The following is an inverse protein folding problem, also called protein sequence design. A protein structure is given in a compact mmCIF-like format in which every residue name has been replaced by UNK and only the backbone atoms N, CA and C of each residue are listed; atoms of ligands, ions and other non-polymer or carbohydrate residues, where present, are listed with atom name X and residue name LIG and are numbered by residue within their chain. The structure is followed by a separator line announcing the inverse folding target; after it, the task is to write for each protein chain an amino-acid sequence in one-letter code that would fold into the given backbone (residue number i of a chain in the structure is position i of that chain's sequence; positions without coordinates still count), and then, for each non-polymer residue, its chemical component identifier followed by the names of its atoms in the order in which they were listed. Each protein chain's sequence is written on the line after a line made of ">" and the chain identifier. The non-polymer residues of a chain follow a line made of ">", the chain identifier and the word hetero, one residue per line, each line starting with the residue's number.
data_IF_808700466699
#
_entry.id   IF_808700466699
#
_cell.length_a   1.000
_cell.length_b   1.000
_cell.length_c   1.000
_cell.angle_alpha   90.00
_cell.angle_beta   90.00
_cell.angle_gamma   90.00
#
_symmetry.space_group_name_H-M   'P 1'
#
loop_
_entity.id
_entity.type
_entity.pdbx_description
1 polymer ?
#
# COMPACT_ATOMS: atom_id res chain seq x y z
N UNK A 1 8.65 -14.33 6.03
CA UNK A 1 7.22 -13.30 4.93
C UNK A 1 6.07 -13.63 5.27
N UNK A 2 5.75 -14.18 5.90
CA UNK A 2 4.48 -14.82 6.28
C UNK A 2 3.94 -13.54 7.42
N UNK A 3 4.68 -12.54 7.79
CA UNK A 3 3.97 -11.36 8.88
C UNK A 3 4.02 -10.41 7.79
N UNK A 4 4.56 -9.97 6.04
CA UNK A 4 4.70 -9.03 5.47
C UNK A 4 3.66 -9.41 4.96
N UNK A 5 3.47 -10.61 4.48
CA UNK A 5 2.13 -11.11 3.49
C UNK A 5 0.71 -10.74 3.85
N UNK A 6 0.83 -10.94 5.72
CA UNK A 6 -0.63 -11.35 5.88
C UNK A 6 -0.55 -9.47 5.93
N UNK A 7 -0.01 -8.26 6.16
CA UNK A 7 0.29 -7.22 6.62
C UNK A 7 -0.16 -6.40 4.97
N UNK A 8 0.61 -7.03 4.26
CA UNK A 8 -0.48 -6.49 2.72
C UNK A 8 -1.54 -6.85 2.14
N UNK A 9 -2.00 -7.94 3.08
CA UNK A 9 -3.38 -8.46 2.42
C UNK A 9 -4.45 -7.68 3.18
N UNK A 10 -3.85 -7.39 4.44
CA UNK A 10 -4.99 -6.27 5.50
C UNK A 10 -5.64 -5.01 4.46
N UNK A 11 -3.78 -4.45 4.08
CA UNK A 11 -3.50 -3.23 3.32
C UNK A 11 -4.48 -3.37 2.14
N UNK A 12 -4.52 -4.27 1.00
CA UNK A 12 -4.77 -4.44 0.12
C UNK A 12 -6.98 -4.76 0.00
N UNK A 13 -6.93 -4.89 1.05
CA UNK A 13 -8.40 -5.34 1.85
C UNK A 13 -9.54 -3.73 1.76
N UNK A 14 -8.12 -3.16 2.93
CA UNK A 14 -8.81 -1.56 3.24
C UNK A 14 -8.58 -0.44 2.12
N UNK A 15 -7.65 -0.97 1.22
CA UNK A 15 -7.78 -0.12 0.15
C UNK A 15 -9.16 -0.38 -1.02
N UNK A 16 -9.36 -1.76 -1.26
CA UNK A 16 -11.02 -1.64 -1.56
C UNK A 16 -12.21 -1.23 -0.86
N UNK A 17 -12.37 -1.61 0.59
CA UNK A 17 -12.85 -1.16 0.70
C UNK A 17 -13.14 0.84 1.10
N UNK A 18 -12.20 1.11 0.50
CA UNK A 18 -11.77 2.74 0.88
C UNK A 18 -12.32 2.69 -0.68
N UNK A 19 -11.95 2.52 -1.74
CA UNK A 19 -12.05 2.87 -3.34
C UNK A 19 -13.90 2.44 -3.50
N UNK A 20 -14.48 1.94 -2.68
CA UNK A 20 -15.95 1.00 -2.93
C UNK A 20 -16.83 2.45 -2.15
N UNK A 21 -16.39 3.23 -1.17
CA UNK A 21 -16.88 4.30 -0.61
C UNK A 21 -16.67 5.40 -0.58
N UNK A 22 -15.23 5.94 -1.16
CA UNK A 22 -14.76 6.96 -1.16
C UNK A 22 -14.27 7.07 -2.30
N UNK A 23 -14.67 8.37 -3.14
CA UNK A 23 -14.03 8.86 -4.09
C UNK A 23 -12.50 9.03 -5.16
N UNK A 24 -12.08 8.21 -5.89
CA UNK A 24 -10.79 7.89 -6.22
C UNK A 24 -9.86 8.91 -5.85
N UNK A 25 -10.20 10.54 -6.04
CA UNK A 25 -9.44 11.51 -5.89
C UNK A 25 -9.47 11.47 -4.64
N UNK A 26 -10.48 11.22 -3.53
CA UNK A 26 -10.33 11.57 -1.98
C UNK A 26 -8.82 10.74 -2.01
N UNK A 27 -9.04 8.99 -2.29
CA UNK A 27 -8.39 8.09 -1.97
C UNK A 27 -7.00 8.75 -2.28
N UNK A 28 -6.51 9.15 -3.66
CA UNK A 28 -5.23 9.36 -3.82
C UNK A 28 -4.85 10.46 -2.90
N UNK A 29 -5.56 11.58 -2.39
CA UNK A 29 -5.17 12.53 -1.73
C UNK A 29 -4.78 12.17 -0.62
N UNK A 30 -5.26 11.42 0.65
CA UNK A 30 -5.21 10.51 1.70
C UNK A 30 -4.12 9.28 1.72
N UNK A 31 -3.91 8.74 0.27
CA UNK A 31 -2.58 7.83 0.37
C UNK A 31 -1.84 8.41 0.03
N UNK A 32 -1.56 10.01 -0.02
CA UNK A 32 -0.19 10.27 -0.27
C UNK A 32 0.36 10.68 1.16
N UNK A 33 -0.40 10.80 2.04
CA UNK A 33 -0.36 10.41 3.53
C UNK A 33 0.93 9.48 4.08
N UNK A 34 0.55 8.01 3.19
CA UNK A 34 1.65 7.19 3.53
C UNK A 34 3.04 7.34 3.43
N UNK A 35 3.39 8.53 2.75
CA UNK A 35 4.54 8.90 3.02
C UNK A 35 5.44 9.68 4.39
N UNK A 36 4.00 10.31 4.66
CA UNK A 36 4.52 10.92 6.11
C UNK A 36 4.64 9.28 7.42
N UNK A 37 3.76 8.62 6.66
CA UNK A 37 3.79 7.42 8.15
C UNK A 37 5.03 6.79 7.68
N UNK A 38 5.40 6.43 6.41
CA UNK A 38 6.86 5.39 6.48
C UNK A 38 7.59 6.12 7.63
N UNK A 39 7.73 7.70 7.11
CA UNK A 39 8.96 8.17 8.12
C UNK A 39 8.54 8.44 9.08
N UNK A 40 7.37 8.61 9.83
CA UNK A 40 7.42 8.47 11.33
C UNK A 40 7.92 6.84 11.85
N UNK A 41 7.21 5.81 11.12
CA UNK A 41 7.74 4.46 11.65
C UNK A 41 8.96 4.20 11.47
N UNK A 42 9.64 5.07 10.52
CA UNK A 42 11.43 5.17 10.75
C UNK A 42 12.06 5.72 11.23
N UNK A 43 11.08 6.61 11.77
CA UNK A 43 11.97 7.58 13.30
C UNK A 43 11.63 6.39 14.73
N UNK A 44 10.79 6.24 14.66
CA UNK A 44 10.28 5.63 15.72
C UNK A 44 10.78 3.90 15.84
N UNK A 45 10.84 2.95 14.58
CA UNK A 45 10.81 1.92 14.57
C UNK A 45 12.85 1.47 13.92
N UNK A 46 13.26 2.23 13.40
CA UNK A 46 14.20 1.64 13.11
C UNK A 46 15.37 3.03 13.64
N UNK A 47 15.04 4.22 14.60
CA UNK A 47 15.79 5.13 15.02
C UNK A 47 16.65 5.97 14.02
N UNK A 48 16.19 6.01 13.08
CA UNK A 48 16.65 7.36 12.33
C UNK A 48 16.16 8.82 12.36
N UNK A 49 17.37 9.21 12.86
CA UNK A 49 17.57 10.55 13.12
C UNK A 49 16.91 11.53 11.74
N UNK A 50 15.72 12.01 11.45
CA UNK A 50 16.00 12.69 10.30
C UNK A 50 15.92 14.58 10.79
N UNK A 51 16.98 14.66 9.85
CA UNK A 51 16.83 16.10 10.38
C UNK A 51 15.83 17.14 9.88
N UNK A 52 16.19 18.30 10.35
CA UNK A 52 14.65 19.18 10.42
C UNK A 52 14.63 19.75 8.81
N UNK A 53 15.87 19.57 7.67
CA UNK A 53 15.43 20.02 6.28
C UNK A 53 14.87 18.70 5.59
N UNK A 54 14.99 17.61 5.95
CA UNK A 54 14.66 16.46 5.49
C UNK A 54 12.79 16.35 5.73
N UNK A 55 12.43 16.91 6.91
CA UNK A 55 11.24 16.86 6.94
C UNK A 55 10.29 17.54 6.57
N UNK A 56 10.96 19.02 6.29
CA UNK A 56 10.59 20.25 5.25
C UNK A 56 10.54 19.40 4.06
N UNK A 57 11.54 19.04 3.49
CA UNK A 57 11.69 18.41 2.03
C UNK A 57 10.12 17.15 1.92
N UNK A 58 9.76 17.03 3.11
CA UNK A 58 9.07 15.72 2.74
C UNK A 58 7.59 16.01 3.06
N UNK A 59 7.34 17.45 3.75
CA UNK A 59 6.06 18.02 3.39
C UNK A 59 6.11 18.28 2.29
N UNK A 60 7.02 18.72 1.34
CA UNK A 60 6.73 19.71 0.19
C UNK A 60 6.81 18.62 -0.80
N UNK A 61 7.19 17.43 -0.70
CA UNK A 61 6.69 16.41 -1.52
C UNK A 61 5.34 15.91 -1.28
N UNK A 62 5.18 15.81 -0.13
CA UNK A 62 3.69 15.26 0.06
C UNK A 62 2.13 16.30 -0.20
N UNK A 63 2.98 17.55 0.04
CA UNK A 63 1.98 18.57 -0.73
C UNK A 63 2.05 19.04 -1.88
N UNK A 64 2.64 18.66 -2.75
CA UNK A 64 2.85 18.45 -4.56
C UNK A 64 2.14 17.63 -4.80
N UNK A 65 2.37 16.22 -4.34
CA UNK A 65 1.50 14.66 -4.34
C UNK A 65 0.04 15.17 -4.71
N UNK A 66 -0.14 15.77 -3.12
CA UNK A 66 -1.77 15.91 -3.04
C UNK A 66 -2.07 16.94 -3.85
N UNK A 67 -1.76 18.63 -4.30
CA UNK A 67 -2.11 19.20 -5.28
C UNK A 67 -2.71 18.62 -6.65
N UNK A 68 -1.23 17.76 -7.40
CA UNK A 68 -1.76 16.93 -8.57
C UNK A 68 -2.60 16.11 -7.57
N UNK A 69 -2.80 15.43 -6.68
CA UNK A 69 -4.35 14.58 -6.70
C UNK A 69 -5.68 15.31 -6.69
N UNK A 70 -5.52 16.66 -6.56
CA UNK A 70 -6.42 17.69 -6.39
C UNK A 70 -7.24 17.58 -7.45
N UNK A 71 -5.93 17.83 -8.81
CA UNK A 71 -6.43 18.44 -9.72
C UNK A 71 -6.89 17.26 -11.34
N UNK A 72 -6.75 15.84 -10.59
CA UNK A 72 -7.27 15.16 -11.22
C UNK A 72 -8.95 15.03 -10.65
N UNK A 73 -9.93 15.17 -11.06
CA UNK A 73 -11.22 15.97 -11.09
C UNK A 73 -11.73 14.89 -10.47
N UNK A 74 -12.03 15.11 -9.20
CA UNK A 74 -12.66 14.30 -7.99
C UNK A 74 -14.20 14.57 -8.52
N UNK A 75 -15.21 13.22 -8.73
CA UNK A 75 -16.13 12.93 -9.52
C UNK A 75 -17.24 13.27 -8.45
N UNK A 76 -17.15 13.94 -7.12
CA UNK A 76 -17.93 13.98 -6.15
C UNK A 76 -17.72 15.23 -5.14
N UNK A 77 -17.50 16.37 -5.68
CA UNK A 77 -16.91 17.83 -4.37
C UNK A 77 -18.28 18.01 -4.07
N UNK A 78 -19.69 16.92 -4.28
CA UNK A 78 -20.85 17.21 -3.45
C UNK A 78 -20.81 16.81 -1.89
N UNK A 79 -19.91 15.72 -1.80
CA UNK A 79 -19.88 14.87 -0.48
C UNK A 79 -19.41 15.89 0.86
N UNK A 80 -18.94 16.66 0.57
CA UNK A 80 -19.21 17.45 2.60
C UNK A 80 -20.36 18.38 2.59
N UNK A 81 -21.44 18.36 1.55
CA UNK A 81 -22.39 19.18 1.53
C UNK A 81 -23.78 18.14 2.27
N UNK A 82 -24.06 17.30 1.92
CA UNK A 82 -24.97 16.17 2.76
C UNK A 82 -23.85 15.72 4.08
N UNK A 83 -24.57 15.76 5.51
CA UNK A 83 -23.80 15.58 6.83
C UNK A 83 -22.65 14.00 6.35
N UNK A 84 -22.02 14.16 7.33
CA UNK A 84 -21.15 12.89 7.40
C UNK A 84 -21.87 11.62 7.10
N UNK A 85 -21.80 10.47 6.04
CA UNK A 85 -22.29 9.86 5.87
C UNK A 85 -21.62 8.48 6.75
N UNK A 86 -22.24 7.54 7.36
CA UNK A 86 -21.44 6.37 8.16
C UNK A 86 -20.71 5.54 6.85
N UNK A 87 -20.87 5.56 6.26
CA UNK A 87 -20.15 5.38 4.88
C UNK A 87 -18.97 6.23 4.33
N UNK A 88 -18.73 7.36 3.91
CA UNK A 88 -17.82 8.53 4.39
C UNK A 88 -16.89 7.85 5.08
N UNK A 89 -17.11 7.81 6.79
CA UNK A 89 -16.42 7.71 7.33
C UNK A 89 -15.61 6.25 7.73
N UNK A 90 -16.41 5.22 7.54
CA UNK A 90 -15.60 3.90 6.75
C UNK A 90 -14.58 3.69 5.88
N UNK A 91 -14.96 4.78 5.01
CA UNK A 91 -14.22 5.08 3.66
C UNK A 91 -12.76 5.38 4.49
N UNK A 92 -12.66 6.33 4.99
CA UNK A 92 -11.69 7.70 5.96
C UNK A 92 -10.93 6.54 6.20
N UNK A 93 -11.65 5.83 7.06
CA UNK A 93 -11.26 5.41 8.58
C UNK A 93 -10.48 3.78 7.63
N UNK A 94 -10.62 3.57 6.59
CA UNK A 94 -10.07 2.64 6.15
C UNK A 94 -8.35 3.26 5.40
N UNK A 95 -8.95 4.04 4.69
CA UNK A 95 -7.75 4.73 3.89
C UNK A 95 -6.73 5.23 4.60
N UNK A 96 -7.33 5.72 6.16
CA UNK A 96 -6.19 5.74 6.88
C UNK A 96 -5.33 4.83 7.88
N UNK A 97 -6.15 3.89 7.99
CA UNK A 97 -5.31 2.33 8.29
C UNK A 97 -4.95 2.05 7.67
N UNK A 98 -4.76 1.97 5.94
CA UNK A 98 -4.00 1.55 5.03
C UNK A 98 -2.85 1.95 4.91
N UNK A 99 -2.86 3.81 5.02
CA UNK A 99 -1.65 4.43 5.35
C UNK A 99 -0.49 3.75 6.72
N UNK A 100 -1.16 3.80 7.20
CA UNK A 100 -0.17 3.06 8.71
C UNK A 100 0.12 2.22 8.38
N UNK A 101 -0.65 1.05 7.99
CA UNK A 101 -0.22 -0.36 7.56
C UNK A 101 0.97 -0.30 6.63
N UNK A 102 0.90 0.80 5.60
CA UNK A 102 1.71 0.75 4.40
C UNK A 102 3.29 1.19 4.93
N UNK A 103 2.91 2.25 5.92
CA UNK A 103 4.30 3.19 6.77
C UNK A 103 5.62 1.87 7.99
N UNK A 104 4.25 1.19 9.05
CA UNK A 104 4.71 0.03 9.44
C UNK A 104 5.21 -1.26 8.41
N UNK A 105 4.88 -1.60 7.32
CA UNK A 105 5.80 -2.34 6.37
C UNK A 105 6.79 -2.15 6.00
N UNK A 106 6.57 -1.24 5.42
CA UNK A 106 7.69 -0.78 4.44
C UNK A 106 8.79 -1.05 5.28
N UNK A 107 8.72 -0.03 6.50
CA UNK A 107 10.25 0.20 7.75
C UNK A 107 10.50 -1.29 8.09
N UNK A 108 9.33 -2.19 8.38
CA UNK A 108 9.37 -3.55 8.96
C UNK A 108 10.40 -4.60 7.91
N UNK A 109 9.81 -4.41 6.32
CA UNK A 109 10.78 -5.14 5.16
C UNK A 109 12.06 -4.89 5.59
N UNK A 110 12.63 -3.31 5.27
CA UNK A 110 13.88 -2.64 5.35
C UNK A 110 14.14 -3.53 6.43
N UNK A 111 13.47 -3.51 7.50
CA UNK A 111 14.53 -4.32 8.70
C UNK A 111 15.14 -6.26 8.55
N UNK A 112 14.11 -6.64 8.05
CA UNK A 112 13.91 -8.12 7.73
C UNK A 112 14.39 -8.01 6.55
N UNK A 113 15.37 -7.20 5.53
CA UNK A 113 15.78 -7.67 4.79
C UNK A 113 17.37 -7.08 4.72
N UNK A 114 17.86 -6.05 5.88
CA UNK A 114 19.06 -5.76 6.30
C UNK A 114 19.28 -6.66 7.42
N UNK A 115 18.50 -7.67 8.25
CA UNK A 115 19.40 -8.11 8.82
C UNK A 115 19.14 -9.99 8.15
N UNK A 116 18.62 -10.05 7.80
CA UNK A 116 19.51 -11.27 6.84
C UNK A 116 20.66 -11.37 5.96
N UNK A 117 20.39 -10.40 5.44
CA UNK A 117 21.85 -9.89 4.23
C UNK A 117 22.90 -10.56 5.09
N UNK A 118 22.81 -10.33 6.38
CA UNK A 118 24.01 -10.55 7.50
C UNK A 118 24.21 -12.29 7.60
N UNK A 119 23.61 -12.79 7.29
CA UNK A 119 22.89 -14.58 7.54
C UNK A 119 23.32 -15.41 6.50
N UNK A 120 22.47 -14.88 5.53
CA UNK A 120 22.09 -15.63 4.90
C UNK A 120 21.99 -15.04 2.98
N UNK A 121 23.18 -15.21 2.10
CA UNK A 121 22.72 -14.70 0.66
C UNK A 121 21.47 -14.92 -0.08
N UNK A 122 20.32 -14.15 0.47
CA UNK A 122 19.30 -14.26 -0.28
C UNK A 122 18.95 -13.05 -0.79
N UNK A 123 18.07 -13.44 -2.33
CA UNK A 123 18.39 -11.65 -2.85
C UNK A 123 17.03 -11.68 -2.88
N UNK A 124 17.01 -10.05 -3.10
CA UNK A 124 15.86 -9.12 -3.01
C UNK A 124 14.72 -10.08 -3.85
N UNK A 125 14.87 -11.20 -5.16
CA UNK A 125 13.61 -12.13 -6.04
C UNK A 125 13.40 -13.43 -4.90
N UNK A 126 14.82 -13.74 -4.09
CA UNK A 126 14.10 -15.08 -3.59
C UNK A 126 12.55 -14.73 -2.37
N UNK A 127 13.39 -13.41 -1.76
CA UNK A 127 12.00 -12.54 -0.64
C UNK A 127 11.03 -12.29 -1.31
N UNK A 128 10.82 -11.56 -2.88
CA UNK A 128 9.70 -11.72 -3.32
C UNK A 128 8.77 -12.75 -3.47
N UNK A 129 9.67 -14.19 -4.26
CA UNK A 129 9.19 -15.27 -4.55
C UNK A 129 8.24 -15.41 -3.29
N UNK A 130 9.09 -15.50 -2.21
CA UNK A 130 8.51 -16.36 -0.76
C UNK A 130 7.11 -15.45 -0.41
N UNK A 131 7.48 -14.14 -0.68
CA UNK A 131 6.18 -13.43 -0.50
C UNK A 131 4.74 -13.52 -1.24
N UNK A 132 5.20 -14.23 -2.27
CA UNK A 132 3.93 -13.85 -3.77
C UNK A 132 3.53 -15.45 -3.12
N UNK A 133 4.12 -16.38 -2.63
CA UNK A 133 3.90 -17.64 -2.59
C UNK A 133 2.76 -17.77 -1.08
N UNK A 134 3.22 -17.30 0.00
CA UNK A 134 2.31 -16.82 0.98
C UNK A 134 1.12 -16.12 0.93
N UNK A 135 1.49 -14.81 -0.06
CA UNK A 135 0.22 -14.37 -0.09
C UNK A 135 -0.52 -14.97 -1.19
N UNK A 136 -0.53 -16.06 -1.87
CA UNK A 136 -1.08 -17.17 -3.06
C UNK A 136 -1.94 -17.95 -1.49
N UNK A 137 -1.36 -18.43 -0.63
CA UNK A 137 -1.78 -19.41 0.27
C UNK A 137 -2.94 -19.03 1.41
N UNK A 138 -2.62 -17.40 1.65
CA UNK A 138 -3.67 -16.47 1.88
C UNK A 138 -5.17 -16.66 1.27
N UNK A 139 -4.87 -15.79 -0.12
CA UNK A 139 -5.72 -14.88 -0.44
C UNK A 139 -6.54 -16.07 -1.24
N UNK A 140 -5.98 -17.20 -1.86
CA UNK A 140 -6.87 -18.37 -2.24
C UNK A 140 -7.74 -18.53 -1.45
N UNK A 141 -7.34 -19.06 -0.54
CA UNK A 141 -8.79 -19.95 0.44
C UNK A 141 -9.65 -18.54 0.41
N UNK A 142 -9.38 -17.00 1.11
CA UNK A 142 -10.42 -16.52 1.82
C UNK A 142 -10.97 -16.31 0.44
N UNK A 143 -10.71 -16.35 -1.03
CA UNK A 143 -11.67 -15.73 -2.42
C UNK A 143 -12.49 -17.10 -2.77
N UNK A 144 -11.93 -18.84 -1.93
CA UNK A 144 -13.01 -20.05 -2.06
C UNK A 144 -13.79 -19.71 -0.72
N UNK A 145 -13.57 -19.29 0.33
CA UNK A 145 -14.97 -18.77 0.94
C UNK A 145 -16.02 -17.75 0.29
N UNK A 146 -15.16 -16.59 0.18
CA UNK A 146 -16.50 -15.96 -0.70
C UNK A 146 -17.59 -16.36 -1.76
N UNK A 147 -16.81 -17.11 -2.47
CA UNK A 147 -17.85 -17.66 -4.09
C UNK A 147 -17.82 -18.84 -3.79
N UNK A 148 -18.78 -19.25 -2.42
CA UNK A 148 -18.78 -20.73 -2.82
C UNK A 148 -19.82 -21.52 -3.50
N UNK A 149 -19.22 -22.17 -4.50
CA UNK A 149 -19.92 -23.00 -5.54
C UNK A 149 -19.16 -22.44 -6.87
N UNK A 150 -18.04 -21.79 -7.04
CA UNK A 150 -17.38 -21.47 -8.22
C UNK A 150 -16.32 -22.14 -7.95
N UNK A 151 -16.25 -22.76 -8.43
CA UNK A 151 -14.40 -23.71 -8.56
C UNK A 151 -13.52 -23.30 -9.17
N UNK A 152 -14.07 -21.84 -10.06
CA UNK A 152 -13.03 -21.39 -11.05
C UNK A 152 -12.68 -19.61 -10.34
N UNK A 153 -11.58 -20.18 -9.94
CA UNK A 153 -11.10 -18.44 -9.60
C UNK A 153 -11.46 -17.13 -10.67
N UNK A 154 -11.39 -17.51 -11.51
CA UNK A 154 -11.49 -16.34 -13.06
C UNK A 154 -12.71 -16.06 -13.09
N UNK A 155 -13.61 -16.61 -12.68
CA UNK A 155 -15.20 -16.62 -13.10
C UNK A 155 -15.68 -14.92 -12.63
N UNK A 156 -16.09 -14.51 -13.35
CA UNK A 156 -16.54 -12.96 -13.62
C UNK A 156 -15.49 -11.83 -13.75
N UNK A 157 -13.89 -12.41 -14.28
CA UNK A 157 -13.10 -11.35 -14.82
C UNK A 157 -13.33 -10.71 -15.98
N UNK A 158 -13.22 -9.68 -15.86
CA UNK A 158 -13.82 -8.62 -17.15
C UNK A 158 -12.01 -8.54 -17.75
N UNK A 159 -11.65 -8.08 -18.90
CA UNK A 159 -10.92 -7.28 -19.60
C UNK A 159 -9.86 -6.41 -18.75
N UNK A 160 -10.61 -5.24 -17.95
CA UNK A 160 -10.49 -4.20 -16.57
C UNK A 160 -9.96 -5.01 -15.95
N UNK A 161 -10.61 -6.14 -15.18
CA UNK A 161 -9.71 -6.71 -13.95
C UNK A 161 -8.64 -7.48 -14.46
N UNK A 162 -8.33 -8.03 -15.65
CA UNK A 162 -7.14 -8.62 -16.12
C UNK A 162 -6.37 -7.39 -16.23
N UNK A 163 -6.33 -6.15 -16.19
CA UNK A 163 -5.57 -4.96 -16.53
C UNK A 163 -5.01 -4.56 -15.43
N UNK A 164 -6.09 -3.93 -14.28
CA UNK A 164 -5.81 -4.10 -13.05
C UNK A 164 -4.49 -5.21 -12.38
N UNK A 165 -5.03 -6.08 -12.46
CA UNK A 165 -4.29 -7.68 -12.02
C UNK A 165 -2.37 -7.28 -12.85
N UNK A 166 -2.39 -6.99 -13.77
CA UNK A 166 -1.16 -7.14 -14.75
C UNK A 166 -0.59 -5.54 -14.14
N UNK A 167 -1.50 -4.71 -13.77
CA UNK A 167 -0.49 -3.20 -13.36
C UNK A 167 0.14 -3.14 -11.99
N UNK A 168 -1.06 -4.09 -11.62
CA UNK A 168 -0.80 -4.06 -9.84
C UNK A 168 0.84 -5.66 -9.80
N UNK A 169 0.81 -6.25 -10.35
CA UNK A 169 1.74 -7.23 -10.62
C UNK A 169 3.13 -6.69 -11.06
N UNK A 170 2.93 -5.58 -11.72
CA UNK A 170 3.77 -4.82 -12.45
C UNK A 170 4.77 -3.59 -11.43
N UNK A 171 3.47 -2.83 -11.43
CA UNK A 171 3.93 -2.09 -9.92
C UNK A 171 4.67 -2.52 -8.70
N UNK A 172 4.31 -3.98 -8.41
CA UNK A 172 4.85 -4.30 -7.66
C UNK A 172 6.16 -5.04 -7.65
N UNK A 173 7.03 -5.42 -8.73
CA UNK A 173 7.97 -5.70 -9.48
C UNK A 173 9.10 -4.70 -9.61
N UNK A 174 8.48 -3.34 -10.03
CA UNK A 174 8.65 -2.07 -9.75
C UNK A 174 9.06 -1.57 -8.28
N UNK A 175 8.74 -1.70 -7.21
CA UNK A 175 9.13 -1.35 -6.36
C UNK A 175 9.94 -2.33 -5.68
N UNK A 176 10.02 -3.53 -5.98
CA UNK A 176 11.54 -4.54 -5.60
C UNK A 176 12.39 -4.39 -6.35
N UNK A 177 12.28 -3.68 -7.61
CA UNK A 177 13.58 -3.26 -8.91
C UNK A 177 14.15 -2.12 -7.88
N UNK A 178 12.89 -1.20 -7.58
CA UNK A 178 13.53 0.27 -6.85
C UNK A 178 14.23 -0.17 -5.80
N UNK A 179 13.82 -0.66 -4.69
CA UNK A 179 14.31 -1.29 -3.50
C UNK A 179 15.18 -1.76 -3.76
N UNK A 180 16.01 -2.57 -4.75
CA UNK A 180 17.32 -3.47 -5.13
C UNK A 180 18.27 -2.21 -5.83
N UNK A 181 17.95 -1.42 -6.38
CA UNK A 181 18.80 -0.07 -7.27
C UNK A 181 18.32 1.51 -6.84
N UNK A 182 17.86 1.33 -5.97
CA UNK A 182 17.65 2.98 -5.20
C UNK A 182 18.06 2.63 -3.19
N UNK A 183 18.23 3.23 -2.83
CA UNK A 183 18.32 3.31 -1.17
C UNK A 183 17.14 4.45 -0.76
N UNK A 184 16.00 3.77 0.42
CA UNK A 184 14.64 4.74 0.27
C UNK A 184 15.26 6.12 1.23
N UNK A 185 16.23 6.36 1.21
CA UNK A 185 16.78 7.53 1.69
C UNK A 185 18.49 8.11 2.37
N UNK A 186 18.90 7.22 1.28
CA UNK A 186 20.37 7.86 1.00
C UNK A 186 21.01 8.18 -0.26
N UNK A 187 21.31 8.82 -0.75
CA UNK A 187 22.61 10.31 -0.44
C UNK A 187 22.53 10.86 0.71
#
# INVERSE_FOLDING_TARGET
>A
MVVPAVVYLVMNLLSYVALERIDAGLFTVFAQCKVLSTALFAYFIVGKKLAARKWRALLLVVSGATLISLETKPVSANAFDDGVSSEFMIGITAVMGEVLLSGFISVYFEKVLKKTTSAVLLTVWDRNVQLAIYSICIYLPIAMYHSPGYVNVLHGWSGVTCCVAFLGSAGGILVALCIRYTNAVDK
#
